data_IF_241034613502
#
_entry.id   IF_241034613502
#
_cell.length_a   1.000
_cell.length_b   1.000
_cell.length_c   1.000
_cell.angle_alpha   90.00
_cell.angle_beta   90.00
_cell.angle_gamma   90.00
#
_symmetry.space_group_name_H-M   'P 1'
#
loop_
_entity.id
_entity.type
_entity.pdbx_description
1 polymer ?
#
# COMPACT_ATOMS: atom_id res chain seq x y z
N UNK A 1 -3.59 -53.31 8.59
CA UNK A 1 -2.70 -52.05 9.11
C UNK A 1 -2.12 -51.12 7.96
N UNK A 2 -2.40 -50.90 6.70
CA UNK A 2 -1.90 -50.64 5.51
C UNK A 2 -1.19 -49.41 4.84
N UNK A 3 0.09 -49.61 5.22
CA UNK A 3 1.03 -49.12 4.72
C UNK A 3 1.04 -48.69 3.10
N UNK A 4 0.37 -47.98 2.83
CA UNK A 4 0.38 -47.71 0.89
C UNK A 4 1.56 -47.06 1.27
N UNK A 5 2.88 -47.49 0.36
CA UNK A 5 4.27 -47.21 0.15
C UNK A 5 4.03 -46.04 -0.99
N UNK A 6 5.05 -45.47 -0.44
CA UNK A 6 5.91 -44.21 -1.40
C UNK A 6 6.10 -44.57 -2.89
N UNK A 7 5.72 -44.71 -3.73
CA UNK A 7 6.20 -45.09 -5.51
C UNK A 7 6.72 -44.14 -5.58
N UNK A 8 8.04 -44.09 -5.79
CA UNK A 8 9.00 -43.23 -6.49
C UNK A 8 9.09 -43.13 -7.93
N UNK A 9 9.88 -42.98 -8.92
CA UNK A 9 9.92 -42.24 -9.99
C UNK A 9 8.93 -42.47 -11.43
N UNK A 10 9.08 -40.94 -11.83
CA UNK A 10 9.41 -40.91 -13.69
C UNK A 10 9.96 -39.63 -13.71
N UNK A 11 11.21 -39.04 -14.10
CA UNK A 11 12.00 -39.36 -14.77
C UNK A 11 12.10 -38.24 -15.94
N UNK A 12 12.89 -37.43 -16.12
CA UNK A 12 13.13 -36.53 -17.23
C UNK A 12 13.33 -36.89 -18.23
N UNK A 13 12.32 -36.23 -19.12
CA UNK A 13 13.69 -36.41 -20.58
C UNK A 13 12.85 -34.83 -21.53
N UNK A 14 14.09 -34.22 -21.76
CA UNK A 14 13.98 -33.30 -22.66
C UNK A 14 13.86 -33.61 -23.87
N UNK A 15 12.81 -33.44 -24.83
CA UNK A 15 12.40 -33.76 -26.38
C UNK A 15 12.40 -32.02 -27.34
N UNK A 16 13.48 -32.13 -28.24
CA UNK A 16 13.99 -30.86 -28.64
C UNK A 16 13.17 -30.07 -29.67
N UNK A 17 13.19 -29.15 -30.02
CA UNK A 17 12.36 -28.41 -31.63
C UNK A 17 11.76 -29.18 -32.09
N UNK A 18 10.71 -28.68 -32.78
CA UNK A 18 10.76 -28.98 -33.96
C UNK A 18 10.28 -27.32 -34.33
N UNK A 19 10.96 -27.43 -36.03
CA UNK A 19 11.04 -26.22 -36.70
C UNK A 19 9.97 -26.59 -37.62
N UNK A 20 8.96 -26.09 -37.54
CA UNK A 20 7.67 -26.32 -39.02
C UNK A 20 7.02 -24.94 -38.82
N UNK A 21 6.73 -24.67 -40.19
CA UNK A 21 6.19 -23.27 -40.13
C UNK A 21 4.81 -22.79 -40.00
N UNK A 22 4.53 -21.93 -39.41
CA UNK A 22 3.27 -20.99 -38.52
C UNK A 22 1.99 -21.39 -39.03
N UNK A 23 1.57 -21.45 -38.21
CA UNK A 23 -0.15 -21.77 -38.46
C UNK A 23 -0.82 -20.92 -36.92
N UNK A 24 -1.22 -19.90 -37.59
CA UNK A 24 -1.65 -19.11 -36.83
C UNK A 24 -3.15 -19.68 -36.19
N UNK A 25 -3.03 -20.63 -35.16
CA UNK A 25 -4.18 -20.57 -34.39
C UNK A 25 -4.13 -19.92 -33.22
N UNK A 26 -4.77 -18.23 -32.59
CA UNK A 26 -4.37 -17.92 -31.37
C UNK A 26 -5.52 -18.72 -30.58
N UNK A 27 -5.07 -19.66 -29.74
CA UNK A 27 -5.76 -20.55 -29.26
C UNK A 27 -5.23 -20.01 -27.26
N UNK A 28 -7.01 -19.45 -27.25
CA UNK A 28 -6.66 -18.99 -25.60
C UNK A 28 -5.80 -19.82 -24.81
N UNK A 29 -4.91 -18.62 -24.22
CA UNK A 29 -4.11 -18.99 -23.35
C UNK A 29 -4.84 -19.32 -22.17
N UNK A 30 -4.19 -20.22 -21.71
CA UNK A 30 -4.28 -20.84 -20.12
C UNK A 30 -4.46 -19.76 -19.21
N UNK A 31 -5.22 -19.19 -18.75
CA UNK A 31 -5.30 -18.09 -17.68
C UNK A 31 -4.20 -18.62 -16.40
N UNK A 32 -2.88 -17.72 -16.25
CA UNK A 32 -2.39 -17.80 -15.78
C UNK A 32 -3.12 -17.28 -14.32
N UNK A 33 -3.32 -18.56 -13.35
CA UNK A 33 -3.79 -18.01 -11.75
C UNK A 33 -2.81 -17.60 -11.18
N UNK A 34 -3.19 -15.97 -10.63
CA UNK A 34 -2.67 -14.95 -10.11
C UNK A 34 -1.84 -15.65 -8.81
N UNK A 35 -0.67 -15.23 -9.24
CA UNK A 35 0.09 -16.32 -7.52
C UNK A 35 -1.23 -15.18 -6.42
N UNK A 36 -1.94 -15.56 -5.31
CA UNK A 36 -2.34 -15.22 -4.42
C UNK A 36 -1.31 -14.74 -3.74
N UNK A 37 -1.31 -12.91 -3.32
CA UNK A 37 -0.33 -12.80 -1.76
C UNK A 37 -1.16 -13.44 -1.54
N UNK A 38 -0.41 -13.35 -0.22
CA UNK A 38 -0.96 -12.79 1.28
C UNK A 38 -1.69 -11.64 1.48
N UNK A 39 -3.38 -11.88 2.02
CA UNK A 39 -3.94 -10.89 2.35
C UNK A 39 -3.86 -10.44 3.57
N UNK A 40 -3.50 -9.30 4.10
CA UNK A 40 -3.68 -8.72 5.69
C UNK A 40 -4.89 -8.25 5.63
N UNK A 41 -5.68 -8.81 6.95
CA UNK A 41 -7.11 -8.01 6.82
C UNK A 41 -6.45 -6.88 7.74
N UNK A 42 -7.18 -6.06 7.97
CA UNK A 42 -6.69 -4.34 8.87
C UNK A 42 -8.66 -4.64 8.98
N UNK A 43 -8.71 -4.74 10.38
CA UNK A 43 -9.97 -4.27 11.22
C UNK A 43 -9.94 -3.20 11.68
N UNK A 44 -10.80 -1.97 11.29
CA UNK A 44 -11.03 -0.65 12.50
C UNK A 44 -12.64 -0.90 12.81
N UNK A 45 -11.82 -0.93 13.92
CA UNK A 45 -13.40 -1.08 15.39
C UNK A 45 -14.03 0.30 15.40
N UNK A 46 -15.19 -0.04 15.52
CA UNK A 46 -16.23 0.73 15.06
C UNK A 46 -16.34 2.37 16.07
N UNK A 47 -15.37 2.24 17.06
CA UNK A 47 -15.12 3.64 17.75
C UNK A 47 -14.24 4.34 16.96
N UNK A 48 -13.11 3.68 16.09
CA UNK A 48 -12.25 4.20 15.47
C UNK A 48 -12.99 4.73 13.97
N UNK A 49 -14.10 4.48 13.35
CA UNK A 49 -14.70 4.55 12.60
C UNK A 49 -15.68 6.49 12.36
N UNK A 50 -15.72 5.79 13.78
CA UNK A 50 -17.03 6.92 15.06
C UNK A 50 -15.89 8.58 14.46
N UNK A 51 -15.01 7.84 15.62
CA UNK A 51 -13.80 9.21 15.66
C UNK A 51 -13.30 10.01 14.20
N UNK A 52 -13.25 9.05 13.63
CA UNK A 52 -12.83 9.62 12.31
C UNK A 52 -13.54 10.66 11.72
N UNK A 53 -14.69 9.96 11.59
CA UNK A 53 -15.94 11.01 10.86
C UNK A 53 -16.34 12.31 11.63
N UNK A 54 -15.93 12.06 12.76
CA UNK A 54 -16.44 13.28 14.06
C UNK A 54 -15.08 14.13 13.70
N UNK A 55 -13.61 13.78 13.07
CA UNK A 55 -12.73 14.59 13.51
C UNK A 55 -12.65 15.14 12.07
N UNK A 56 -13.57 14.27 10.74
CA UNK A 56 -13.24 14.80 9.29
C UNK A 56 -13.93 15.08 9.20
N UNK A 57 -15.02 16.60 9.90
CA UNK A 57 -15.41 17.52 9.73
C UNK A 57 -15.13 18.85 8.79
N UNK A 58 -14.99 18.84 7.67
CA UNK A 58 -14.65 19.40 6.74
C UNK A 58 -14.61 20.99 6.86
N UNK A 59 -16.06 21.60 7.28
CA UNK A 59 -16.09 23.20 7.21
C UNK A 59 -15.22 23.77 8.11
N UNK A 60 -14.94 23.15 9.33
CA UNK A 60 -14.03 23.79 10.14
C UNK A 60 -12.31 23.53 9.61
N UNK A 61 -12.18 22.61 8.77
CA UNK A 61 -10.80 22.44 8.43
C UNK A 61 -10.48 23.83 6.91
N UNK A 62 -11.52 23.82 6.25
CA UNK A 62 -11.73 25.20 5.39
C UNK A 62 -11.99 26.11 5.99
N UNK A 63 -12.30 26.95 6.50
CA UNK A 63 -12.01 27.82 6.81
C UNK A 63 -10.49 28.73 7.98
N UNK A 64 -10.12 27.47 8.64
CA UNK A 64 -8.88 27.09 9.11
C UNK A 64 -7.53 27.29 8.06
N UNK A 65 -7.91 26.41 6.91
CA UNK A 65 -6.88 26.83 5.68
C UNK A 65 -7.07 27.73 5.30
N UNK A 66 -8.70 28.52 4.82
CA UNK A 66 -8.30 29.93 4.71
C UNK A 66 -7.92 30.77 5.23
N UNK A 67 -7.76 30.86 6.52
CA UNK A 67 -7.41 31.75 7.39
C UNK A 67 -5.64 31.00 7.14
N UNK A 68 -4.80 30.52 7.10
CA UNK A 68 -3.75 29.85 7.06
C UNK A 68 -3.06 30.13 6.24
N UNK A 69 -3.71 30.39 4.80
CA UNK A 69 -3.40 30.70 3.43
C UNK A 69 -3.63 32.38 3.29
N UNK A 70 -4.44 33.26 3.75
CA UNK A 70 -4.28 34.46 3.69
C UNK A 70 -3.05 34.89 5.05
N UNK A 71 -2.81 34.66 6.20
CA UNK A 71 -1.65 34.83 6.59
C UNK A 71 -0.20 34.51 5.91
N UNK A 72 -0.65 33.44 5.48
CA UNK A 72 0.88 32.82 4.19
C UNK A 72 0.78 34.21 3.55
N UNK A 73 -0.27 34.24 2.33
CA UNK A 73 0.49 35.25 1.23
C UNK A 73 0.38 37.24 1.84
N UNK A 74 -0.02 36.90 3.33
CA UNK A 74 0.16 38.68 4.03
C UNK A 74 1.57 38.52 4.93
N UNK A 75 2.09 37.59 4.52
CA UNK A 75 3.34 36.77 5.47
C UNK A 75 3.66 36.95 7.18
N UNK A 76 2.42 37.04 7.57
CA UNK A 76 2.57 36.76 9.07
C UNK A 76 2.46 35.61 9.66
N UNK A 77 2.03 34.63 8.87
CA UNK A 77 1.74 33.27 9.30
C UNK A 77 3.55 32.71 10.36
N UNK A 78 4.52 33.20 9.95
CA UNK A 78 6.13 32.95 10.30
C UNK A 78 5.65 33.74 11.59
N UNK A 79 5.70 33.09 12.78
CA UNK A 79 6.42 33.49 14.10
C UNK A 79 7.43 32.76 14.48
N UNK A 80 8.04 33.59 15.43
CA UNK A 80 9.12 33.05 16.33
C UNK A 80 8.73 32.17 16.95
N UNK A 81 7.69 31.86 17.52
CA UNK A 81 6.87 30.85 18.55
C UNK A 81 6.87 29.58 17.26
N UNK A 82 6.27 30.11 16.31
CA UNK A 82 5.95 28.86 15.09
C UNK A 82 7.19 28.19 14.68
N UNK A 83 8.22 28.85 14.62
CA UNK A 83 9.81 28.78 14.26
C UNK A 83 10.77 27.86 15.24
N UNK A 84 10.58 28.17 16.68
CA UNK A 84 10.86 27.43 17.73
C UNK A 84 9.92 25.65 17.47
N UNK A 85 8.87 26.09 17.88
CA UNK A 85 7.79 24.77 17.75
C UNK A 85 8.44 24.00 16.72
N UNK A 86 8.16 24.14 15.73
CA UNK A 86 8.44 23.61 14.78
C UNK A 86 9.86 22.99 14.27
N UNK A 87 11.11 23.59 14.51
CA UNK A 87 12.28 23.05 15.29
C UNK A 87 11.99 22.14 16.06
N UNK A 88 11.52 21.93 17.32
CA UNK A 88 11.40 21.22 18.22
C UNK A 88 10.93 20.09 17.32
N UNK A 89 9.55 20.24 17.25
CA UNK A 89 9.16 19.21 16.07
C UNK A 89 9.87 18.11 15.45
N UNK A 90 10.53 18.98 14.65
CA UNK A 90 11.69 18.51 13.18
C UNK A 90 12.71 17.39 14.46
N UNK A 91 13.40 17.90 15.21
CA UNK A 91 14.50 17.43 15.93
C UNK A 91 13.99 15.98 16.67
N UNK A 92 12.62 16.33 17.18
CA UNK A 92 12.23 15.08 17.95
C UNK A 92 11.71 13.78 16.58
N UNK A 93 11.51 13.96 15.37
CA UNK A 93 10.97 13.25 14.92
C UNK A 93 12.20 12.55 13.97
N UNK A 94 13.62 13.43 14.29
CA UNK A 94 14.88 12.60 13.58
C UNK A 94 15.63 11.76 14.89
N UNK A 95 14.63 12.03 16.05
CA UNK A 95 15.26 10.87 17.08
C UNK A 95 14.67 9.93 17.35
N UNK A 96 13.20 10.12 17.07
CA UNK A 96 12.05 8.71 16.85
C UNK A 96 12.51 8.12 15.61
N UNK A 97 13.40 8.53 14.93
CA UNK A 97 13.55 7.74 13.70
C UNK A 97 15.04 6.86 13.73
N UNK A 98 15.84 6.71 14.63
CA UNK A 98 16.41 5.43 15.11
C UNK A 98 15.88 4.47 15.90
#
# INVERSE_FOLDING_TARGET
MDVNGTSSISGSLPISKQTGPSNTNINKTPDSKPISSPQDKLEISSAGRMLDEMTNNSDMRAERLAQIKAAIDDGTYETDEKLEAALGRLLDQINDSE
#
